data_IF_697585953558
#
_entry.id   IF_697585953558
#
_cell.length_a   1.000
_cell.length_b   1.000
_cell.length_c   1.000
_cell.angle_alpha   90.00
_cell.angle_beta   90.00
_cell.angle_gamma   90.00
#
_symmetry.space_group_name_H-M   'P 1'
#
loop_
_entity.id
_entity.type
_entity.pdbx_description
1 polymer ?
#
# COMPACT_ATOMS: atom_id res chain seq x y z
N UNK A 1 -51.16 -28.94 -18.15
CA UNK A 1 -49.56 -28.74 -18.41
C UNK A 1 -49.62 -27.10 -18.24
N UNK A 2 -48.61 -26.60 -17.23
CA UNK A 2 -48.36 -25.23 -17.31
C UNK A 2 -46.78 -25.41 -16.97
N UNK A 3 -46.02 -24.82 -17.37
CA UNK A 3 -44.66 -25.01 -18.02
C UNK A 3 -44.06 -23.65 -16.63
N UNK A 4 -43.28 -23.89 -15.55
CA UNK A 4 -42.95 -22.87 -14.40
C UNK A 4 -41.69 -22.36 -14.98
N UNK A 5 -41.52 -21.17 -15.95
CA UNK A 5 -40.25 -20.72 -16.44
C UNK A 5 -39.63 -20.32 -14.73
N UNK A 6 -38.78 -20.73 -14.48
CA UNK A 6 -37.69 -20.45 -13.28
C UNK A 6 -36.43 -19.16 -14.20
N UNK A 7 -36.81 -17.81 -14.13
CA UNK A 7 -36.03 -16.83 -14.46
C UNK A 7 -34.87 -16.78 -13.53
N UNK A 8 -34.00 -17.57 -13.46
CA UNK A 8 -32.17 -17.28 -12.90
C UNK A 8 -32.33 -15.80 -13.12
N UNK A 9 -32.53 -14.89 -11.56
CA UNK A 9 -31.96 -13.82 -11.85
C UNK A 9 -30.56 -13.88 -11.51
N UNK A 10 -29.77 -13.13 -12.33
CA UNK A 10 -28.36 -13.44 -12.28
C UNK A 10 -28.21 -12.16 -11.30
N UNK A 11 -28.34 -12.02 -9.95
CA UNK A 11 -27.94 -11.00 -9.38
C UNK A 11 -26.37 -10.90 -10.06
N UNK A 12 -26.36 -9.58 -10.44
CA UNK A 12 -25.32 -8.75 -10.82
C UNK A 12 -24.64 -7.70 -9.50
N UNK A 13 -23.64 -8.27 -8.67
CA UNK A 13 -23.60 -7.22 -7.88
C UNK A 13 -22.86 -6.28 -7.83
N UNK A 14 -23.72 -5.57 -7.91
CA UNK A 14 -23.41 -3.68 -7.72
C UNK A 14 -22.44 -3.40 -6.55
N UNK A 15 -21.31 -3.39 -6.99
CA UNK A 15 -19.75 -3.24 -6.41
C UNK A 15 -19.95 -1.64 -5.80
N UNK A 16 -20.05 -1.53 -4.48
CA UNK A 16 -19.95 -0.14 -3.86
C UNK A 16 -18.92 0.93 -4.35
N UNK A 17 -19.22 1.62 -5.23
CA UNK A 17 -18.40 2.91 -5.76
C UNK A 17 -17.06 3.02 -4.76
N UNK A 18 -16.88 2.40 -3.52
CA UNK A 18 -15.72 2.28 -2.79
C UNK A 18 -14.59 1.32 -3.38
N UNK A 19 -15.31 0.01 -2.92
CA UNK A 19 -15.12 -1.39 -3.60
C UNK A 19 -14.44 -1.21 -4.73
N UNK A 20 -14.98 -1.09 -5.79
CA UNK A 20 -14.84 -0.39 -7.50
C UNK A 20 -13.37 0.47 -7.58
N UNK A 21 -13.43 1.69 -6.69
CA UNK A 21 -12.14 2.75 -6.58
C UNK A 21 -10.90 1.48 -5.87
N UNK A 22 -11.20 0.73 -4.89
CA UNK A 22 -10.20 -0.22 -4.13
C UNK A 22 -9.87 -1.36 -5.47
N UNK A 23 -10.14 -1.77 -6.08
CA UNK A 23 -9.69 -2.89 -6.98
C UNK A 23 -9.07 -2.05 -8.34
N UNK A 24 -9.51 -0.79 -8.81
CA UNK A 24 -8.75 -0.54 -9.41
C UNK A 24 -7.70 0.75 -9.02
N UNK A 25 -7.37 0.84 -8.01
CA UNK A 25 -6.23 1.04 -7.15
C UNK A 25 -5.43 -0.08 -6.78
N UNK A 26 -5.94 -1.52 -6.46
CA UNK A 26 -5.29 -2.67 -6.22
C UNK A 26 -4.44 -2.67 -7.61
N UNK A 27 -5.23 -2.95 -8.76
CA UNK A 27 -4.78 -3.24 -10.00
C UNK A 27 -3.45 -2.57 -10.27
N UNK A 28 -4.11 -1.02 -10.69
CA UNK A 28 -2.91 0.18 -11.30
C UNK A 28 -2.16 -0.07 -10.47
N UNK A 29 -2.10 -0.23 -9.21
CA UNK A 29 -0.61 -0.18 -7.91
C UNK A 29 0.30 -1.32 -8.54
N UNK A 30 -0.19 -2.26 -8.95
CA UNK A 30 -0.04 -3.56 -8.98
C UNK A 30 1.22 -3.65 -10.13
N UNK A 31 0.46 -3.43 -11.30
CA UNK A 31 0.99 -2.86 -13.02
C UNK A 31 1.84 -1.93 -12.82
N UNK A 32 1.76 -1.00 -12.25
CA UNK A 32 2.58 0.51 -11.96
C UNK A 32 3.82 -0.16 -11.12
N UNK A 33 4.03 -0.87 -10.27
CA UNK A 33 4.77 -1.69 -9.33
C UNK A 33 6.00 -2.67 -10.58
N UNK A 34 5.14 -3.60 -11.13
CA UNK A 34 5.36 -4.41 -12.03
C UNK A 34 6.28 -3.67 -12.88
N UNK A 35 5.96 -2.23 -14.06
CA UNK A 35 7.11 -1.14 -14.66
C UNK A 35 7.99 -0.78 -13.94
N UNK A 36 7.86 -0.72 -12.43
CA UNK A 36 8.58 0.51 -11.86
C UNK A 36 9.63 -0.73 -11.90
N UNK A 37 9.37 -1.52 -11.46
CA UNK A 37 10.53 -2.91 -11.13
C UNK A 37 11.30 -3.15 -12.43
N UNK A 38 10.23 -2.90 -14.09
CA UNK A 38 11.17 -2.92 -14.78
C UNK A 38 12.18 -2.48 -15.11
N UNK A 39 11.56 -0.70 -15.26
CA UNK A 39 12.74 0.42 -15.53
C UNK A 39 13.95 0.50 -14.12
N UNK A 40 13.59 0.08 -12.98
CA UNK A 40 14.55 0.37 -12.14
C UNK A 40 15.80 -0.74 -12.32
N UNK A 41 15.19 -1.96 -12.57
CA UNK A 41 16.03 -3.02 -13.46
C UNK A 41 17.19 -2.60 -14.18
N UNK A 42 16.70 -1.73 -15.46
CA UNK A 42 17.53 -1.00 -16.70
C UNK A 42 17.89 -0.56 -16.25
N UNK A 43 18.09 0.52 -14.95
CA UNK A 43 18.22 1.92 -14.63
C UNK A 43 19.64 0.90 -13.80
N UNK A 44 19.67 0.13 -13.52
CA UNK A 44 20.36 -0.64 -12.34
C UNK A 44 21.52 -1.31 -13.63
N UNK A 45 21.08 -1.52 -14.90
CA UNK A 45 22.32 -1.97 -15.40
C UNK A 45 22.28 -3.62 -15.21
N UNK A 46 21.26 -4.34 -14.67
CA UNK A 46 20.96 -5.54 -14.64
C UNK A 46 20.77 -6.01 -16.43
N UNK A 47 21.84 -7.66 -16.06
CA UNK A 47 21.61 -8.35 -17.32
C UNK A 47 20.80 -9.60 -17.01
N UNK A 48 20.20 -9.76 -17.89
CA UNK A 48 18.90 -10.90 -17.78
C UNK A 48 17.64 -10.73 -18.15
N UNK A 49 16.67 -11.64 -18.29
CA UNK A 49 15.81 -11.62 -18.36
C UNK A 49 14.66 -10.91 -16.40
N UNK A 50 13.70 -10.46 -17.28
CA UNK A 50 13.17 -9.94 -16.23
C UNK A 50 12.33 -11.32 -15.34
N UNK A 51 11.98 -11.59 -14.32
CA UNK A 51 11.40 -12.40 -13.61
C UNK A 51 10.07 -12.01 -13.38
N UNK A 52 9.28 -12.37 -14.30
CA UNK A 52 7.80 -11.75 -14.08
C UNK A 52 7.20 -11.98 -13.20
N UNK A 53 7.50 -13.95 -12.49
CA UNK A 53 6.92 -14.22 -11.24
C UNK A 53 7.09 -13.34 -9.98
N UNK A 54 8.31 -13.06 -9.74
CA UNK A 54 9.15 -12.26 -8.98
C UNK A 54 8.49 -10.58 -8.73
N UNK A 55 8.03 -9.99 -9.89
CA UNK A 55 7.84 -9.07 -10.63
C UNK A 55 6.43 -8.84 -10.07
N UNK A 56 5.41 -9.88 -10.37
CA UNK A 56 4.29 -9.78 -10.12
C UNK A 56 3.88 -10.09 -8.50
N UNK A 57 4.73 -11.12 -7.76
CA UNK A 57 4.32 -10.70 -6.52
C UNK A 57 4.58 -9.73 -5.72
N UNK A 58 6.04 -9.32 -6.16
CA UNK A 58 6.08 -7.84 -5.55
C UNK A 58 5.54 -6.83 -5.74
N UNK A 59 4.21 -6.84 -7.16
CA UNK A 59 3.00 -6.04 -7.64
C UNK A 59 2.53 -6.31 -6.81
N UNK A 60 1.58 -7.61 -6.61
CA UNK A 60 0.74 -7.69 -5.82
C UNK A 60 0.64 -7.36 -4.23
N UNK A 61 2.08 -7.22 -3.66
CA UNK A 61 2.70 -6.76 -2.26
C UNK A 61 2.38 -4.94 -2.42
N UNK A 62 2.91 -5.01 -3.42
CA UNK A 62 2.58 -2.87 -3.66
C UNK A 62 1.02 -2.59 -4.35
N UNK A 63 0.40 -3.36 -4.33
CA UNK A 63 -0.63 -3.25 -4.73
C UNK A 63 -1.88 -2.95 -3.76
N UNK A 64 -1.64 -4.27 -2.54
CA UNK A 64 -2.23 -4.25 -0.66
C UNK A 64 -1.55 -3.22 -0.53
N UNK A 65 -0.20 -2.65 -0.20
CA UNK A 65 0.35 -1.45 0.58
C UNK A 65 -1.05 -0.08 0.06
N UNK A 66 -0.92 -0.04 -1.22
CA UNK A 66 -2.21 1.12 -1.79
C UNK A 66 -3.32 1.30 -1.21
N UNK A 67 -4.23 -0.12 -0.90
CA UNK A 67 -5.40 -0.32 -0.44
C UNK A 67 -5.53 -0.45 0.80
N UNK A 68 -4.63 -0.89 1.52
CA UNK A 68 -4.47 -1.04 3.31
C UNK A 68 -5.06 -0.50 3.92
N UNK A 69 -4.30 1.01 3.62
CA UNK A 69 -4.72 1.50 4.79
C UNK A 69 -6.27 2.22 4.36
N UNK A 70 -6.74 2.65 3.26
CA UNK A 70 -7.99 3.31 2.87
C UNK A 70 -9.06 2.32 3.34
N UNK A 71 -8.87 0.78 3.15
CA UNK A 71 -9.77 -0.48 3.44
C UNK A 71 -9.65 -0.67 5.17
N UNK A 72 -8.65 -0.21 5.99
CA UNK A 72 -8.64 -0.36 7.33
C UNK A 72 -9.47 0.97 7.87
N UNK A 73 -9.37 2.26 6.78
CA UNK A 73 -10.42 3.04 7.61
C UNK A 73 -11.55 2.90 7.18
N UNK A 74 -11.78 2.66 6.54
CA UNK A 74 -13.57 2.35 5.63
C UNK A 74 -14.10 1.21 6.56
N UNK A 75 -12.91 0.01 7.16
CA UNK A 75 -13.62 -0.67 8.13
C UNK A 75 -14.11 -0.45 9.29
N UNK A 76 -12.96 0.58 10.23
CA UNK A 76 -13.11 1.03 11.21
C UNK A 76 -14.06 1.74 11.55
N UNK A 77 -14.27 2.87 10.10
CA UNK A 77 -15.63 3.92 9.97
C UNK A 77 -16.78 3.52 10.36
N UNK A 78 -16.73 1.97 9.79
CA UNK A 78 -18.21 1.00 10.06
C UNK A 78 -18.60 0.52 11.48
N UNK A 79 -17.72 0.14 11.85
CA UNK A 79 -17.70 -0.82 12.75
C UNK A 79 -16.90 0.02 14.15
N UNK A 80 -16.60 1.14 14.22
CA UNK A 80 -16.07 1.90 15.15
C UNK A 80 -16.34 3.56 15.24
N UNK A 81 -17.49 3.65 16.28
CA UNK A 81 -17.86 4.85 16.36
C UNK A 81 -17.21 6.16 16.32
N UNK A 82 -16.29 5.97 17.42
CA UNK A 82 -15.25 6.36 18.15
C UNK A 82 -14.17 6.90 17.10
N UNK A 83 -13.82 5.60 15.90
CA UNK A 83 -13.05 6.07 15.17
C UNK A 83 -13.49 7.17 13.81
N UNK A 84 -14.95 7.03 13.55
CA UNK A 84 -15.49 7.26 12.72
C UNK A 84 -15.95 8.84 13.12
N UNK A 85 -16.17 9.68 14.43
CA UNK A 85 -16.16 10.92 14.62
C UNK A 85 -14.73 11.63 14.75
N UNK A 86 -13.64 10.91 15.31
CA UNK A 86 -12.24 11.31 14.86
C UNK A 86 -11.45 11.51 13.62
N UNK A 87 -12.09 10.67 12.82
CA UNK A 87 -11.85 10.80 11.43
C UNK A 87 -12.54 11.81 11.03
N UNK A 88 -13.82 11.66 10.99
CA UNK A 88 -14.92 12.98 9.74
C UNK A 88 -14.46 14.23 10.68
N UNK A 89 -14.54 14.89 11.88
CA UNK A 89 -14.39 15.41 12.90
C UNK A 89 -12.98 16.73 12.56
N UNK A 90 -13.11 17.62 12.13
CA UNK A 90 -11.68 18.32 11.90
C UNK A 90 -11.12 18.55 13.26
N UNK A 91 -11.64 18.46 14.27
CA UNK A 91 -11.21 18.67 16.08
C UNK A 91 -11.11 17.27 16.49
N UNK A 92 -11.02 15.98 15.71
CA UNK A 92 -10.85 14.92 16.20
C UNK A 92 -9.54 14.72 16.91
N UNK A 93 -9.71 13.32 17.49
CA UNK A 93 -8.34 13.14 17.55
C UNK A 93 -7.46 12.52 16.65
N UNK A 94 -6.39 13.28 15.76
CA UNK A 94 -5.78 12.42 14.21
C UNK A 94 -4.86 11.69 14.72
N UNK A 95 -3.78 11.69 15.86
CA UNK A 95 -3.41 10.59 16.00
C UNK A 95 -3.52 9.40 16.67
N UNK A 96 -5.29 8.98 16.96
CA UNK A 96 -5.77 8.38 17.47
C UNK A 96 -5.97 7.47 16.27
N UNK A 97 -6.71 8.37 15.06
CA UNK A 97 -6.95 8.10 13.08
C UNK A 97 -5.47 7.11 12.93
N UNK A 98 -4.70 7.86 13.27
CA UNK A 98 -3.33 7.03 12.22
C UNK A 98 -2.67 6.25 13.33
N UNK A 99 -2.71 5.98 14.27
CA UNK A 99 -2.75 5.12 15.20
C UNK A 99 -3.66 3.62 14.63
N UNK A 100 -4.68 3.79 15.06
CA UNK A 100 -5.73 2.84 14.48
C UNK A 100 -5.76 2.14 12.88
N UNK A 101 -5.91 2.94 12.19
CA UNK A 101 -5.71 2.59 11.05
C UNK A 101 -4.32 2.94 10.37
N UNK A 102 -3.36 3.20 10.33
CA UNK A 102 -2.13 2.31 10.94
C UNK A 102 -2.04 0.96 11.54
N UNK A 103 -2.27 0.56 12.14
CA UNK A 103 -2.44 -0.84 12.79
C UNK A 103 -3.34 -1.75 12.00
N UNK A 104 -4.44 -1.08 11.74
CA UNK A 104 -5.20 -1.98 11.12
C UNK A 104 -4.60 -2.31 9.43
N UNK A 105 -4.07 -1.37 8.36
CA UNK A 105 -3.55 -1.62 7.50
C UNK A 105 -2.58 -2.73 7.49
N UNK A 106 -1.68 -2.10 8.38
CA UNK A 106 -0.56 -3.13 8.36
C UNK A 106 -0.69 -4.45 9.16
N UNK A 107 -1.92 -5.26 9.64
CA UNK A 107 -2.40 -6.63 9.61
C UNK A 107 -3.04 -6.46 7.85
N UNK A 108 -3.43 -5.46 7.26
CA UNK A 108 -4.06 -6.45 5.99
C UNK A 108 -2.87 -6.51 5.03
N UNK A 109 -1.87 -5.97 4.97
CA UNK A 109 -0.67 -5.77 4.59
C UNK A 109 -0.27 -7.28 5.19
N UNK A 110 -0.19 -7.46 6.44
CA UNK A 110 0.61 -8.68 6.91
C UNK A 110 -0.30 -10.19 6.44
N UNK A 111 -1.35 -9.92 6.27
CA UNK A 111 -2.87 -11.21 5.67
C UNK A 111 -2.10 -11.38 4.63
N UNK A 112 -2.18 -10.36 3.55
CA UNK A 112 -1.69 -10.31 2.06
C UNK A 112 -0.05 -10.67 1.91
N UNK A 113 0.96 -10.36 2.47
CA UNK A 113 2.06 -9.55 2.01
C UNK A 113 3.12 -10.85 2.54
N UNK A 114 2.28 -11.28 3.97
CA UNK A 114 2.72 -12.29 4.15
C UNK A 114 3.50 -13.56 3.59
N UNK A 115 2.38 -14.19 3.36
CA UNK A 115 2.33 -14.99 2.17
C UNK A 115 3.26 -15.05 1.00
N UNK A 116 2.95 -14.16 0.28
CA UNK A 116 3.43 -13.98 -1.11
C UNK A 116 4.93 -13.69 -0.77
N UNK A 117 5.32 -13.04 0.58
CA UNK A 117 6.77 -12.50 0.59
C UNK A 117 7.48 -13.97 0.94
N UNK A 118 7.19 -15.23 1.71
CA UNK A 118 7.47 -15.91 1.90
C UNK A 118 7.42 -17.36 0.56
N UNK A 119 6.76 -16.44 -0.22
CA UNK A 119 6.63 -17.79 -1.66
C UNK A 119 7.87 -17.21 -2.56
N UNK A 120 7.85 -15.78 -2.38
CA UNK A 120 8.92 -15.30 -3.37
C UNK A 120 10.76 -15.37 -2.82
N UNK A 121 10.51 -15.38 -1.07
CA UNK A 121 11.87 -16.10 -0.69
C UNK A 121 11.99 -17.49 -1.06
N UNK A 122 11.20 -18.65 -0.83
CA UNK A 122 11.40 -19.88 -1.10
C UNK A 122 11.64 -20.18 -2.84
N UNK A 123 11.03 -19.08 -3.54
CA UNK A 123 11.34 -19.33 -4.99
C UNK A 123 12.70 -18.49 -5.41
N UNK A 124 13.60 -17.79 -4.19
CA UNK A 124 15.06 -17.50 -4.80
C UNK A 124 16.07 -18.40 -3.91
N UNK A 125 15.54 -19.28 -3.35
CA UNK A 125 16.96 -20.25 -3.06
C UNK A 125 16.75 -20.35 -1.64
N UNK A 126 16.37 -19.05 -0.93
CA UNK A 126 16.05 -19.09 0.72
C UNK A 126 15.64 -20.48 0.65
N UNK A 127 16.45 -20.83 2.69
CA UNK A 127 15.76 -22.06 3.36
C UNK A 127 14.23 -21.96 2.91
N UNK A 128 13.95 -23.13 2.66
CA UNK A 128 11.92 -23.73 2.43
C UNK A 128 11.44 -23.45 4.05
N UNK A 129 11.01 -21.64 4.45
CA UNK A 129 10.73 -21.27 5.33
C UNK A 129 8.86 -21.47 5.04
N UNK A 130 8.50 -22.34 6.27
CA UNK A 130 6.98 -22.79 6.18
C UNK A 130 5.99 -20.93 6.66
N UNK A 131 5.21 -21.01 6.02
CA UNK A 131 4.24 -20.00 6.55
C UNK A 131 3.96 -19.89 8.28
N UNK A 132 4.31 -19.48 8.99
CA UNK A 132 3.85 -19.54 10.48
C UNK A 132 3.75 -18.23 11.12
N UNK A 133 3.10 -18.28 11.88
CA UNK A 133 1.96 -17.38 12.81
C UNK A 133 2.94 -16.60 13.50
N UNK A 134 4.25 -16.86 13.75
CA UNK A 134 5.03 -16.31 14.17
C UNK A 134 6.15 -14.95 13.51
N UNK A 135 6.05 -15.90 12.21
CA UNK A 135 6.31 -15.15 11.19
C UNK A 135 5.83 -13.80 10.20
N UNK A 136 4.30 -14.57 11.11
CA UNK A 136 3.27 -13.54 10.27
C UNK A 136 3.04 -12.50 11.53
N UNK A 137 3.19 -12.59 12.59
CA UNK A 137 3.37 -11.74 13.74
C UNK A 137 4.68 -11.03 13.64
N UNK A 138 6.23 -11.21 13.20
CA UNK A 138 7.30 -10.33 12.88
C UNK A 138 6.69 -9.47 11.95
N UNK A 139 6.61 -10.60 10.76
CA UNK A 139 5.81 -9.56 9.89
C UNK A 139 5.05 -7.91 10.05
N UNK A 140 3.55 -8.25 10.87
CA UNK A 140 3.00 -7.43 11.64
C UNK A 140 3.88 -6.40 12.48
N UNK A 141 4.45 -6.56 12.76
CA UNK A 141 4.75 -5.69 13.93
C UNK A 141 6.05 -4.60 13.39
N UNK A 142 6.94 -5.36 11.94
CA UNK A 142 7.99 -4.86 11.25
C UNK A 142 7.00 -3.31 10.46
N UNK A 143 5.73 -3.83 10.08
CA UNK A 143 4.84 -2.95 9.72
C UNK A 143 4.14 -2.10 10.15
N UNK A 144 3.55 -2.41 11.39
CA UNK A 144 2.90 -1.13 12.18
C UNK A 144 3.69 0.50 12.26
N UNK A 145 4.94 0.17 12.60
CA UNK A 145 5.61 1.40 13.18
C UNK A 145 5.87 2.38 11.58
N UNK A 146 6.11 1.39 9.76
CA UNK A 146 6.08 1.64 8.82
C UNK A 146 3.85 2.47 8.49
N UNK A 147 3.35 1.68 8.58
CA UNK A 147 1.67 2.14 8.19
C UNK A 147 1.51 3.38 9.10
N UNK A 148 2.08 3.22 10.18
CA UNK A 148 1.35 4.29 11.61
C UNK A 148 1.97 6.10 11.03
N UNK A 149 3.29 5.94 10.93
CA UNK A 149 4.25 6.75 10.54
C UNK A 149 4.14 7.80 8.97
N UNK A 150 3.98 6.48 8.53
CA UNK A 150 3.47 7.01 6.85
C UNK A 150 2.23 7.72 7.33
N UNK A 151 1.21 7.36 7.50
CA UNK A 151 -0.44 7.82 8.21
C UNK A 151 -0.06 9.36 8.52
N UNK A 152 0.08 9.13 10.03
CA UNK A 152 0.37 10.86 10.47
C UNK A 152 1.24 11.71 10.03
N UNK A 153 2.55 11.22 9.05
CA UNK A 153 3.25 12.42 8.50
C UNK A 153 2.40 12.48 7.18
N UNK A 154 1.69 11.84 5.82
CA UNK A 154 0.83 12.26 5.15
C UNK A 154 -0.47 12.79 5.46
N UNK A 155 -0.90 12.63 6.52
CA UNK A 155 -1.86 13.26 7.34
C UNK A 155 -2.07 14.62 7.94
N UNK A 156 -0.83 14.60 8.42
CA UNK A 156 -0.39 16.26 8.59
C UNK A 156 0.10 16.92 8.05
N UNK A 157 1.24 16.34 6.80
CA UNK A 157 1.42 17.68 5.95
C UNK A 157 0.65 17.78 4.35
N UNK A 158 -0.03 16.83 4.33
CA UNK A 158 -0.72 17.42 3.17
C UNK A 158 -1.56 18.35 3.47
N UNK A 159 -3.06 18.87 4.36
CA UNK A 159 -3.28 19.90 4.66
C UNK A 159 -2.85 21.21 4.88
N UNK A 160 -1.50 21.17 4.83
CA UNK A 160 -0.79 22.28 5.25
C UNK A 160 0.19 22.66 4.11
N UNK A 161 0.78 21.63 2.89
CA UNK A 161 1.74 22.16 1.78
C UNK A 161 0.82 22.30 0.81
N UNK A 162 0.62 24.15 0.64
CA UNK A 162 -0.25 23.76 -0.40
C UNK A 162 -0.04 23.41 -2.03
N UNK A 163 -1.60 22.93 -2.28
CA UNK A 163 -1.85 22.90 -3.47
C UNK A 163 -1.43 23.72 -4.67
N UNK A 164 -0.45 23.58 -5.87
CA UNK A 164 -0.10 24.74 -6.65
C UNK A 164 -0.97 24.61 -8.47
N UNK A 165 -1.98 25.53 -8.92
CA UNK A 165 -2.08 24.77 -9.88
C UNK A 165 -1.65 24.47 -10.87
N UNK A 166 -0.53 24.70 -11.34
CA UNK A 166 0.48 24.05 -12.25
C UNK A 166 0.92 22.95 -12.02
N UNK A 167 0.32 21.55 -13.05
CA UNK A 167 0.68 20.31 -12.96
C UNK A 167 2.00 19.80 -12.69
N UNK A 168 3.24 20.34 -12.59
CA UNK A 168 4.25 19.77 -13.05
C UNK A 168 4.45 19.92 -10.81
N UNK A 169 4.20 21.18 -10.61
CA UNK A 169 4.31 21.88 -8.98
C UNK A 169 3.70 20.53 -8.37
N UNK A 170 2.17 20.56 -9.17
CA UNK A 170 1.43 19.42 -8.42
C UNK A 170 1.52 18.13 -8.28
N UNK A 171 2.47 17.58 -9.16
CA UNK A 171 3.06 16.36 -9.40
C UNK A 171 4.21 16.36 -8.42
N UNK A 172 5.14 17.29 -7.99
CA UNK A 172 6.25 17.22 -7.43
C UNK A 172 5.63 17.08 -5.82
N UNK A 173 4.63 18.06 -5.98
CA UNK A 173 4.47 18.24 -3.93
C UNK A 173 3.98 16.72 -3.73
N UNK A 174 2.74 16.00 -4.68
CA UNK A 174 2.72 14.62 -4.49
C UNK A 174 3.18 13.75 -4.18
N UNK A 175 4.29 13.38 -4.85
CA UNK A 175 5.90 12.90 -5.06
C UNK A 175 6.46 12.85 -3.43
N UNK A 176 6.82 14.06 -3.70
CA UNK A 176 7.09 14.96 -2.00
C UNK A 176 6.85 14.42 -0.46
N UNK A 177 5.54 14.34 -0.96
CA UNK A 177 4.62 14.40 0.10
C UNK A 177 4.51 12.82 0.58
N UNK A 178 4.43 11.63 -0.36
CA UNK A 178 4.69 10.66 -0.40
C UNK A 178 6.15 10.07 0.22
N UNK A 179 7.38 10.53 -0.55
CA UNK A 179 8.48 10.56 -0.29
C UNK A 179 8.95 11.05 1.48
N UNK A 180 8.29 11.54 1.76
CA UNK A 180 8.45 12.23 3.08
C UNK A 180 7.58 11.34 4.02
N UNK A 181 6.48 10.98 3.86
CA UNK A 181 6.01 9.94 4.27
C UNK A 181 6.23 9.03 4.79
N UNK A 182 6.91 7.98 3.97
CA UNK A 182 7.66 6.94 4.06
C UNK A 182 8.81 7.57 4.89
N UNK A 183 9.55 8.18 4.57
CA UNK A 183 10.70 8.60 5.58
C UNK A 183 9.70 8.62 6.92
N UNK A 184 8.99 9.16 7.43
CA UNK A 184 8.44 9.71 8.38
C UNK A 184 7.74 8.24 9.04
N UNK A 185 7.37 7.23 8.25
CA UNK A 185 6.81 5.78 8.50
C UNK A 185 8.45 5.06 8.81
N UNK A 186 9.35 5.08 8.45
CA UNK A 186 11.09 4.76 8.65
C UNK A 186 11.63 5.32 10.10
N UNK A 187 11.08 6.50 10.57
CA UNK A 187 11.70 7.45 11.38
C UNK A 187 11.06 6.10 13.02
N UNK A 188 8.93 6.34 12.42
CA UNK A 188 8.20 5.68 13.60
C UNK A 188 9.02 3.71 14.06
N UNK A 189 8.94 3.47 12.88
CA UNK A 189 8.81 2.01 12.75
C UNK A 189 10.82 1.57 13.28
N UNK A 190 11.53 2.52 13.28
CA UNK A 190 12.84 2.32 13.95
C UNK A 190 13.15 1.94 15.10
N UNK A 191 12.62 1.98 16.51
CA UNK A 191 12.45 1.70 17.03
C UNK A 191 12.55 0.09 17.62
N UNK A 192 11.39 -0.12 16.65
CA UNK A 192 10.97 -1.78 16.49
C UNK A 192 12.25 -2.19 15.46
N UNK A 193 12.52 -2.02 14.54
CA UNK A 193 13.71 -2.44 13.56
C UNK A 193 15.20 -2.41 14.52
N UNK A 194 15.18 -1.08 14.88
CA UNK A 194 16.80 -1.62 16.03
C UNK A 194 16.64 -2.75 17.28
N UNK A 195 15.49 -2.72 17.83
CA UNK A 195 15.21 -4.05 18.57
C UNK A 195 15.28 -5.29 18.00
N UNK A 196 14.67 -5.70 16.81
CA UNK A 196 14.57 -6.56 16.48
C UNK A 196 15.86 -7.57 15.48
N UNK A 197 16.27 -6.12 14.58
CA UNK A 197 17.13 -6.71 13.69
C UNK A 197 18.39 -5.97 13.98
N UNK A 198 18.69 -5.34 14.89
CA UNK A 198 19.97 -4.57 15.00
C UNK A 198 20.29 -3.16 13.69
N UNK A 199 19.27 -2.81 13.41
CA UNK A 199 19.05 -1.93 11.79
C UNK A 199 19.39 -0.46 12.63
N UNK A 200 20.46 0.37 11.84
CA UNK A 200 20.25 1.81 11.98
C UNK A 200 19.37 3.03 11.69
N UNK A 201 18.88 3.44 12.13
CA UNK A 201 18.20 4.85 11.53
C UNK A 201 18.65 4.98 9.94
N UNK A 202 20.17 5.50 9.87
CA UNK A 202 20.59 5.88 8.76
C UNK A 202 20.47 5.26 7.12
N UNK A 203 20.61 3.85 8.00
CA UNK A 203 21.01 2.65 7.16
C UNK A 203 19.19 2.51 6.38
N UNK A 204 17.73 2.41 7.62
CA UNK A 204 16.60 2.21 7.10
C UNK A 204 16.26 3.73 5.81
N UNK A 205 16.67 4.66 5.98
CA UNK A 205 16.65 6.11 5.51
C UNK A 205 17.03 5.82 4.29
N UNK A 206 18.39 5.38 4.33
CA UNK A 206 20.04 5.98 3.16
C UNK A 206 19.28 4.50 2.10
N UNK A 207 18.59 3.36 2.51
CA UNK A 207 18.29 2.07 1.58
C UNK A 207 16.73 3.02 0.70
N UNK A 208 15.67 3.57 1.71
CA UNK A 208 14.83 4.16 1.02
C UNK A 208 15.01 5.23 0.07
N UNK A 209 16.07 5.87 0.30
CA UNK A 209 16.63 7.07 -0.70
C UNK A 209 17.17 6.50 -2.00
N UNK A 210 17.80 5.01 -2.04
CA UNK A 210 17.71 4.58 -3.04
C UNK A 210 17.13 4.42 -3.81
N UNK A 211 15.41 3.73 -3.19
CA UNK A 211 14.42 3.31 -3.89
C UNK A 211 13.65 4.50 -4.64
N UNK A 212 13.69 5.92 -4.39
CA UNK A 212 13.15 6.75 -4.53
C UNK A 212 12.78 6.94 -6.10
N UNK A 213 13.16 6.97 -7.08
CA UNK A 213 13.40 6.63 -8.42
C UNK A 213 12.06 5.36 -8.16
N UNK A 214 12.29 4.51 -7.96
CA UNK A 214 11.31 3.50 -8.34
C UNK A 214 9.86 3.64 -7.72
N UNK A 215 9.54 4.11 -6.57
CA UNK A 215 8.58 4.91 -5.90
C UNK A 215 7.45 5.64 -6.65
N UNK A 216 8.46 6.92 -7.31
CA UNK A 216 8.15 7.75 -8.52
C UNK A 216 7.60 7.21 -9.63
N UNK A 217 8.35 6.10 -10.33
CA UNK A 217 7.78 5.59 -11.40
C UNK A 217 6.59 4.80 -11.07
N UNK A 218 6.61 4.10 -10.03
CA UNK A 218 4.90 3.38 -9.56
C UNK A 218 4.13 4.39 -9.25
N UNK A 219 4.52 5.16 -8.35
CA UNK A 219 3.16 6.25 -8.37
C UNK A 219 2.50 7.12 -9.74
N UNK A 220 3.83 7.37 -10.67
CA UNK A 220 3.49 7.47 -12.18
C UNK A 220 2.15 6.34 -12.83
N UNK A 221 3.27 5.20 -12.96
CA UNK A 221 2.01 4.34 -13.65
C UNK A 221 1.16 3.55 -13.04
N UNK A 222 0.59 4.04 -11.49
CA UNK A 222 -0.17 3.58 -10.96
C UNK A 222 -1.12 4.77 -11.16
N UNK A 223 -1.01 5.84 -11.75
CA UNK A 223 -2.15 6.92 -12.04
C UNK A 223 -2.68 6.88 -13.39
N UNK A 224 -1.60 6.51 -13.92
CA UNK A 224 -1.97 6.04 -15.70
C UNK A 224 -2.67 4.98 -15.93
N UNK A 225 -2.01 3.76 -14.79
CA UNK A 225 -3.14 2.46 -15.58
C UNK A 225 -4.60 2.89 -14.37
N UNK A 226 -4.86 3.75 -13.41
CA UNK A 226 -5.85 3.97 -13.35
C UNK A 226 -7.14 4.88 -14.03
N UNK A 227 -6.58 5.39 -14.61
CA UNK A 227 -6.95 6.49 -16.17
C UNK A 227 -7.57 5.39 -17.13
N UNK A 228 -6.64 4.38 -17.53
CA UNK A 228 -6.78 3.27 -18.42
C UNK A 228 -7.86 2.19 -17.85
N UNK A 229 -8.54 1.85 -16.54
CA UNK A 229 -9.25 1.21 -15.88
C UNK A 229 -10.25 2.08 -15.25
N UNK A 230 -10.49 3.63 -15.56
CA UNK A 230 -11.35 3.95 -15.76
C UNK A 230 -13.08 3.46 -15.52
N UNK A 231 -13.36 2.72 -16.20
CA UNK A 231 -14.70 2.31 -16.42
C UNK A 231 -15.09 1.29 -15.52
N UNK A 232 -13.79 0.71 -14.31
CA UNK A 232 -14.56 0.35 -13.40
C UNK A 232 -15.07 0.61 -12.31
N UNK A 233 -15.24 2.16 -12.41
CA UNK A 233 -15.80 2.95 -11.74
C UNK A 233 -16.94 3.62 -12.06
N UNK A 234 -17.05 3.68 -13.24
CA UNK A 234 -18.58 4.45 -14.07
C UNK A 234 -19.88 3.37 -13.82
#
# INVERSE_FOLDING_TARGET
>A
MATCGKKCHFHFFKMSNFAASMEQTFIGATLGSMVSQAAVRGLNGASGSLDFVDTLLGGLQTGTAFIAYPVACDYLKKHCPQFRKNFEDPKGCKIAVYVQGGMLGAGICTLMNYPLSTIQKNRKGAEKTPISLKGAVGFYVDQVGSSVGFAATMGTLNPIVPTSKNSVLAWARQHLLVNVSNVGGKCVAFPIHYLRHGSSLTGMIGHYLQGVPGVIITGDATAHFKNVLGFMVQ
#
